data_IF_189611664870
#
_entry.id   IF_189611664870
#
_cell.length_a   1.000
_cell.length_b   1.000
_cell.length_c   1.000
_cell.angle_alpha   90.00
_cell.angle_beta   90.00
_cell.angle_gamma   90.00
#
_symmetry.space_group_name_H-M   'P 1'
#
loop_
_entity.id
_entity.type
_entity.pdbx_description
1 polymer ?
#
# COMPACT_ATOMS: atom_id res chain seq x y z
N UNK A 1 38.71 3.60 -4.86
CA UNK A 1 38.90 2.42 -5.06
C UNK A 1 37.52 1.89 -4.94
N UNK A 2 37.61 1.13 -6.32
CA UNK A 2 36.64 0.72 -6.43
C UNK A 2 35.82 -0.39 -5.48
N UNK A 3 34.52 -0.12 -4.91
CA UNK A 3 33.81 -1.23 -4.53
C UNK A 3 32.91 -1.98 -5.31
N UNK A 4 33.19 -2.74 -6.27
CA UNK A 4 32.73 -3.66 -6.80
C UNK A 4 31.47 -4.61 -5.98
N UNK A 5 30.42 -4.26 -6.56
CA UNK A 5 29.29 -5.08 -5.76
C UNK A 5 29.53 -6.53 -5.97
N UNK A 6 29.50 -7.25 -4.95
CA UNK A 6 29.61 -8.91 -5.20
C UNK A 6 28.67 -9.48 -5.47
N UNK A 7 28.74 -9.66 -7.36
CA UNK A 7 27.71 -10.02 -7.71
C UNK A 7 27.85 -11.31 -6.72
N UNK A 8 27.42 -12.31 -6.33
CA UNK A 8 27.06 -13.69 -6.32
C UNK A 8 27.73 -14.67 -7.79
N UNK A 9 28.89 -14.89 -7.97
CA UNK A 9 29.34 -15.17 -9.22
C UNK A 9 28.43 -17.11 -9.13
N UNK A 10 27.20 -16.93 -9.92
CA UNK A 10 27.09 -18.63 -10.70
C UNK A 10 25.59 -18.55 -10.41
N UNK A 11 24.39 -17.88 -9.68
CA UNK A 11 23.09 -18.41 -10.16
C UNK A 11 22.74 -17.50 -11.18
N UNK A 12 21.77 -18.05 -12.33
CA UNK A 12 21.02 -17.74 -13.14
C UNK A 12 20.10 -16.74 -12.76
N UNK A 13 20.06 -15.23 -13.13
CA UNK A 13 19.01 -14.28 -12.62
C UNK A 13 17.51 -14.86 -12.77
N UNK A 14 16.92 -14.86 -11.21
CA UNK A 14 15.58 -15.84 -11.65
C UNK A 14 14.75 -15.20 -12.33
N UNK A 15 13.64 -16.17 -12.63
CA UNK A 15 12.66 -15.51 -13.42
C UNK A 15 11.65 -14.74 -12.39
N UNK A 16 11.68 -13.65 -12.84
CA UNK A 16 10.58 -12.88 -11.52
C UNK A 16 8.99 -12.68 -12.00
N UNK A 17 8.90 -12.93 -13.46
CA UNK A 17 7.59 -13.53 -14.03
C UNK A 17 7.11 -14.79 -13.45
N UNK A 18 7.67 -15.66 -12.84
CA UNK A 18 7.05 -16.93 -12.28
C UNK A 18 6.65 -17.30 -10.98
N UNK A 19 5.56 -17.57 -11.33
CA UNK A 19 5.01 -18.08 -9.77
C UNK A 19 5.69 -18.36 -8.83
N UNK A 20 6.51 -19.14 -8.64
CA UNK A 20 6.84 -19.75 -7.88
C UNK A 20 8.29 -18.66 -7.34
N UNK A 21 8.81 -18.07 -8.44
CA UNK A 21 9.57 -16.94 -7.41
C UNK A 21 9.03 -15.95 -6.53
N UNK A 22 7.72 -15.35 -7.16
CA UNK A 22 6.73 -15.14 -6.45
C UNK A 22 6.54 -15.11 -5.00
N UNK A 23 5.87 -16.21 -4.85
CA UNK A 23 5.77 -17.41 -3.38
C UNK A 23 6.56 -17.63 -2.61
N UNK A 24 7.73 -17.84 -3.19
CA UNK A 24 8.93 -17.74 -2.55
C UNK A 24 9.70 -16.55 -2.32
N UNK A 25 9.43 -15.78 -2.97
CA UNK A 25 10.00 -14.25 -2.46
C UNK A 25 9.31 -14.08 -1.22
N UNK A 26 7.84 -13.78 -1.19
CA UNK A 26 6.75 -13.61 -0.24
C UNK A 26 7.33 -14.69 1.02
N UNK A 27 7.96 -15.42 1.28
CA UNK A 27 7.81 -16.47 2.06
C UNK A 27 9.10 -16.20 2.53
N UNK A 28 10.35 -15.88 2.05
CA UNK A 28 11.52 -15.22 2.48
C UNK A 28 11.21 -14.09 3.39
N UNK A 29 10.22 -13.32 2.74
CA UNK A 29 10.10 -11.88 3.32
C UNK A 29 9.25 -12.09 4.61
N UNK A 30 8.24 -12.77 4.69
CA UNK A 30 7.62 -13.20 5.59
C UNK A 30 8.64 -13.97 7.05
N UNK A 31 9.32 -15.18 6.39
CA UNK A 31 10.32 -15.82 7.64
C UNK A 31 11.36 -14.22 8.19
N UNK A 32 11.42 -13.27 7.72
CA UNK A 32 11.74 -12.27 8.36
C UNK A 32 11.26 -11.86 9.65
N UNK A 33 9.97 -11.78 9.41
CA UNK A 33 9.13 -11.21 10.70
C UNK A 33 8.58 -12.10 11.59
N UNK A 34 9.18 -13.80 11.00
CA UNK A 34 8.27 -14.94 11.44
C UNK A 34 9.21 -14.91 13.20
N UNK A 35 10.87 -14.56 13.47
CA UNK A 35 11.53 -14.95 14.20
C UNK A 35 10.74 -14.28 15.35
N UNK A 36 10.93 -12.79 15.44
CA UNK A 36 10.46 -12.45 16.77
C UNK A 36 10.04 -11.59 16.73
N UNK A 37 8.84 -10.96 15.62
CA UNK A 37 7.56 -10.18 15.59
C UNK A 37 6.59 -10.35 16.50
N UNK A 38 6.02 -11.28 16.96
CA UNK A 38 5.06 -11.34 17.61
C UNK A 38 5.54 -11.33 19.37
N UNK A 39 4.22 -10.96 19.79
CA UNK A 39 4.05 -10.08 20.88
C UNK A 39 3.35 -10.79 21.74
N UNK A 40 3.87 -12.05 22.50
CA UNK A 40 2.93 -12.62 23.23
C UNK A 40 1.51 -11.79 24.40
N UNK A 41 2.06 -10.92 24.79
CA UNK A 41 1.01 -9.87 25.37
C UNK A 41 0.07 -8.72 24.68
N UNK A 42 0.33 -9.16 23.38
CA UNK A 42 -0.39 -8.42 22.02
C UNK A 42 -0.01 -8.12 21.33
N UNK A 43 -0.26 -8.47 19.65
CA UNK A 43 0.42 -8.04 18.72
C UNK A 43 1.64 -8.86 17.93
N UNK A 44 2.20 -7.44 17.86
CA UNK A 44 3.27 -7.87 17.11
C UNK A 44 4.51 -6.79 17.26
N UNK A 45 5.72 -6.82 17.47
CA UNK A 45 6.34 -5.91 17.40
C UNK A 45 6.98 -5.09 16.01
N UNK A 46 6.87 -3.80 16.35
CA UNK A 46 7.05 -2.78 14.68
C UNK A 46 8.29 -2.86 14.05
N UNK A 47 9.66 -2.37 14.83
CA UNK A 47 10.78 -1.60 14.99
C UNK A 47 11.78 -2.51 14.96
N UNK A 48 12.39 -3.00 13.10
CA UNK A 48 13.37 -3.42 13.24
C UNK A 48 14.37 -3.04 12.60
N UNK A 49 15.76 -3.64 13.13
CA UNK A 49 16.83 -3.40 12.51
C UNK A 49 17.17 -4.62 11.33
N UNK A 50 18.09 -4.35 10.47
CA UNK A 50 18.36 -5.09 9.75
C UNK A 50 18.27 -6.58 9.65
N UNK A 51 19.21 -7.24 10.89
CA UNK A 51 19.18 -8.54 11.27
C UNK A 51 18.11 -9.57 12.11
N UNK A 52 17.11 -8.49 11.93
CA UNK A 52 15.51 -8.51 12.46
C UNK A 52 15.86 -8.52 14.45
N UNK A 53 16.97 -7.40 14.84
CA UNK A 53 16.98 -7.44 16.16
C UNK A 53 15.06 -5.88 16.06
N UNK A 54 14.48 -6.34 17.20
CA UNK A 54 13.88 -5.30 17.62
C UNK A 54 14.35 -4.49 18.49
N UNK A 55 14.23 -3.16 17.98
CA UNK A 55 14.72 -2.23 18.50
C UNK A 55 14.21 -0.68 19.72
N UNK A 56 12.88 -0.58 19.43
CA UNK A 56 11.51 -0.46 20.34
C UNK A 56 10.68 -1.74 20.10
N UNK A 57 10.80 -1.78 21.64
CA UNK A 57 9.73 -2.87 21.99
C UNK A 57 7.83 -2.40 22.73
N UNK A 58 7.88 -1.23 22.80
CA UNK A 58 6.46 -0.61 23.50
C UNK A 58 6.12 -0.05 22.39
N UNK A 59 6.51 0.80 21.75
CA UNK A 59 5.74 1.53 20.74
C UNK A 59 4.59 0.83 19.79
N UNK A 60 3.77 1.00 19.37
CA UNK A 60 2.77 0.59 18.31
C UNK A 60 1.98 1.59 17.85
N UNK A 61 2.42 1.72 16.69
CA UNK A 61 1.48 2.10 15.31
C UNK A 61 0.77 1.45 14.94
N UNK A 62 -0.61 2.41 14.77
CA UNK A 62 -1.82 1.76 13.95
C UNK A 62 -1.97 1.14 12.45
N UNK A 63 -1.16 1.68 11.81
CA UNK A 63 -0.43 0.98 10.48
C UNK A 63 -0.23 0.17 10.33
N UNK A 64 1.01 -0.38 11.37
CA UNK A 64 1.64 -1.42 11.45
C UNK A 64 1.00 -2.28 12.05
N UNK A 65 0.00 -2.26 13.12
CA UNK A 65 -0.85 -3.50 13.50
C UNK A 65 -1.37 -3.99 12.61
N UNK A 66 -2.64 -3.16 11.57
CA UNK A 66 -3.01 -3.34 10.19
C UNK A 66 -2.79 -4.26 9.51
N UNK A 67 -1.14 -3.40 9.01
CA UNK A 67 -0.69 -3.93 8.08
C UNK A 67 -0.37 -5.73 8.36
N UNK A 68 0.23 -6.35 9.73
CA UNK A 68 0.40 -7.55 10.26
C UNK A 68 -0.78 -8.10 9.98
N UNK A 69 -2.47 -7.84 10.51
CA UNK A 69 -3.23 -8.42 10.20
C UNK A 69 -3.63 -8.69 8.79
N UNK A 70 -3.24 -7.58 7.41
CA UNK A 70 -3.25 -8.13 6.04
C UNK A 70 -2.41 -8.55 5.65
N UNK A 71 -0.70 -8.73 6.21
CA UNK A 71 0.34 -10.01 5.92
C UNK A 71 -0.02 -11.12 6.13
N UNK A 72 -0.95 -11.53 7.44
CA UNK A 72 -0.94 -12.78 7.82
C UNK A 72 -2.49 -13.41 6.96
N UNK A 73 -3.39 -12.54 6.91
CA UNK A 73 -4.34 -13.20 6.30
C UNK A 73 -4.21 -13.54 4.71
N UNK A 74 -3.16 -12.78 4.26
CA UNK A 74 -3.03 -13.00 2.66
C UNK A 74 -2.31 -14.33 2.70
N UNK A 75 -1.64 -14.02 3.78
CA UNK A 75 -0.08 -15.05 3.61
C UNK A 75 -1.49 -16.93 3.83
N UNK A 76 -2.12 -17.05 4.80
CA UNK A 76 -3.04 -17.57 4.73
C UNK A 76 -4.10 -18.42 3.37
N UNK A 77 -4.49 -17.04 2.73
CA UNK A 77 -5.03 -17.54 2.00
C UNK A 77 -4.50 -17.79 0.59
N UNK A 78 -2.92 -17.74 0.60
CA UNK A 78 -2.02 -18.28 -0.81
C UNK A 78 -1.54 -19.53 -0.20
N UNK A 79 -0.78 -19.49 0.69
CA UNK A 79 -0.04 -20.94 1.55
C UNK A 79 -0.76 -21.85 2.09
N UNK A 80 -1.96 -21.24 2.93
CA UNK A 80 -2.79 -22.02 4.04
C UNK A 80 -1.94 -21.81 5.25
N UNK A 81 -2.11 -23.65 6.05
CA UNK A 81 -1.21 -23.36 7.56
C UNK A 81 -2.47 -22.58 8.56
N UNK A 82 -2.49 -23.37 9.44
CA UNK A 82 -3.39 -22.72 10.50
C UNK A 82 -2.62 -21.43 11.25
N UNK A 83 -1.10 -21.84 11.42
CA UNK A 83 0.04 -20.66 11.79
C UNK A 83 -0.50 -19.44 11.69
N UNK A 84 -0.65 -18.81 10.32
CA UNK A 84 -0.89 -17.53 9.67
C UNK A 84 -2.29 -17.49 9.80
N UNK A 85 -3.24 -18.44 9.87
CA UNK A 85 -4.72 -17.16 10.41
C UNK A 85 -4.62 -17.55 12.10
N UNK A 86 -4.29 -18.29 12.87
CA UNK A 86 -4.03 -17.74 14.51
C UNK A 86 -3.18 -16.23 14.44
N UNK A 87 -2.56 -16.22 13.71
CA UNK A 87 -1.08 -14.84 13.60
C UNK A 87 -2.23 -13.56 13.01
N UNK A 88 -2.90 -14.20 12.26
CA UNK A 88 -4.43 -12.61 11.30
C UNK A 88 -5.18 -12.31 12.64
N UNK A 89 -5.68 -13.69 13.12
CA UNK A 89 -6.13 -13.78 14.49
C UNK A 89 -5.95 -12.69 15.55
N UNK A 90 -4.44 -12.96 16.10
CA UNK A 90 -4.35 -12.55 17.09
C UNK A 90 -3.23 -10.91 16.71
N UNK A 91 -3.41 -10.56 15.53
CA UNK A 91 -3.05 -9.02 15.18
C UNK A 91 -4.12 -8.54 14.98
N UNK A 92 -5.66 -8.39 14.94
CA UNK A 92 -6.60 -8.42 14.51
C UNK A 92 -7.27 -8.36 16.10
N UNK A 93 -7.32 -9.06 16.82
CA UNK A 93 -7.44 -8.92 18.43
C UNK A 93 -7.10 -8.15 19.31
N UNK A 94 -5.66 -7.83 18.67
CA UNK A 94 -4.86 -6.97 19.50
C UNK A 94 -5.35 -5.27 19.11
N UNK A 95 -5.52 -4.96 17.72
CA UNK A 95 -5.99 -3.90 16.67
C UNK A 95 -7.15 -3.72 17.13
N UNK A 96 -8.07 -3.99 17.65
CA UNK A 96 -9.45 -3.89 18.23
C UNK A 96 -9.47 -3.61 19.68
N UNK A 97 -8.48 -4.59 20.51
CA UNK A 97 -8.59 -4.23 21.73
C UNK A 97 -7.70 -2.88 22.32
N UNK A 98 -6.04 -2.96 21.64
CA UNK A 98 -5.03 -1.67 21.92
C UNK A 98 -5.72 -0.71 21.22
N UNK A 99 -5.63 -0.54 20.02
CA UNK A 99 -5.69 0.81 19.07
C UNK A 99 -7.11 1.72 19.26
N UNK A 100 -8.57 0.92 19.45
CA UNK A 100 -9.22 1.36 19.65
C UNK A 100 -9.50 2.17 21.26
N UNK A 101 -10.25 3.39 21.14
CA UNK A 101 -10.69 4.32 21.72
C UNK A 101 -12.02 4.19 21.95
N UNK A 102 -12.66 3.71 23.32
CA UNK A 102 -14.03 3.67 23.27
C UNK A 102 -14.88 4.50 24.31
N UNK A 103 -14.82 5.67 24.59
CA UNK A 103 -14.54 7.27 24.74
C UNK A 103 -14.53 7.88 23.58
N UNK A 104 -14.51 7.87 22.53
CA UNK A 104 -14.65 8.70 21.64
C UNK A 104 -14.88 7.57 20.17
N UNK A 105 -15.00 7.10 20.32
CA UNK A 105 -15.66 5.57 19.30
C UNK A 105 -14.37 6.05 17.93
N UNK A 106 -13.38 5.64 18.00
CA UNK A 106 -12.08 5.65 16.97
C UNK A 106 -10.48 4.66 17.41
N UNK A 107 -9.53 5.09 16.32
CA UNK A 107 -8.66 4.44 16.43
C UNK A 107 -7.40 5.09 16.80
N UNK A 108 -6.72 5.30 18.19
CA UNK A 108 -5.67 5.76 18.42
C UNK A 108 -4.20 5.49 17.42
N UNK A 109 -3.59 6.88 16.88
CA UNK A 109 -2.43 6.60 15.89
C UNK A 109 -1.20 5.98 16.25
N UNK A 110 -1.08 5.98 17.46
CA UNK A 110 0.23 5.75 18.43
C UNK A 110 0.24 5.60 19.45
N UNK A 111 0.52 4.18 20.24
CA UNK A 111 0.45 3.60 21.55
C UNK A 111 1.30 3.26 21.98
N UNK A 112 1.90 3.16 23.18
CA UNK A 112 2.84 2.59 24.10
C UNK A 112 1.90 1.37 24.60
N UNK A 113 2.37 -0.05 24.49
CA UNK A 113 1.73 -1.37 24.85
C UNK A 113 3.02 -1.62 25.92
N UNK A 114 2.68 -1.67 26.79
CA UNK A 114 3.51 -2.40 28.38
C UNK A 114 2.48 -3.59 28.93
N UNK A 115 3.12 -4.96 28.72
CA UNK A 115 2.63 -5.75 29.82
C UNK A 115 0.93 -6.14 29.56
N UNK A 116 0.86 -5.78 28.33
CA UNK A 116 -1.00 -6.15 28.47
C UNK A 116 -1.45 -4.21 28.72
N UNK A 117 -1.13 -3.22 29.31
CA UNK A 117 -1.51 -2.39 29.44
C UNK A 117 -1.44 -1.19 28.23
N UNK A 118 -2.22 -0.43 27.83
CA UNK A 118 -2.31 0.40 27.09
C UNK A 118 -1.94 2.11 27.11
N UNK A 119 -1.11 3.02 26.80
CA UNK A 119 -0.88 4.26 27.16
C UNK A 119 -1.02 4.80 25.81
N UNK A 120 -2.25 6.08 25.17
CA UNK A 120 -1.97 6.62 23.99
C UNK A 120 -0.87 7.47 23.86
N UNK A 121 -0.12 7.73 23.01
CA UNK A 121 1.20 8.82 22.45
C UNK A 121 0.20 9.36 22.05
N UNK A 122 -0.25 9.46 20.44
CA UNK A 122 -0.87 10.11 20.01
C UNK A 122 -2.29 9.52 19.51
N UNK A 123 -3.83 10.14 19.69
CA UNK A 123 -5.06 9.71 19.66
C UNK A 123 -5.30 10.56 18.63
N UNK A 124 -4.28 11.25 18.06
CA UNK A 124 -5.16 12.11 16.50
C UNK A 124 -5.35 10.55 15.44
N UNK A 125 -7.06 11.21 15.18
CA UNK A 125 -8.29 10.44 14.23
C UNK A 125 -7.14 10.61 12.53
N UNK A 126 -6.34 9.71 12.13
CA UNK A 126 -6.19 9.63 10.30
C UNK A 126 -7.29 9.13 9.98
N UNK A 127 -7.82 9.47 8.79
CA UNK A 127 -8.89 8.91 7.84
C UNK A 127 -7.68 7.69 7.21
N UNK A 128 -6.15 8.17 7.13
CA UNK A 128 -5.67 7.01 6.12
C UNK A 128 -5.36 5.90 7.68
N UNK A 129 -5.29 6.10 8.81
CA UNK A 129 -5.40 5.00 9.37
C UNK A 129 -6.52 3.97 9.85
N UNK A 130 -7.91 4.67 9.32
CA UNK A 130 -9.14 4.14 9.75
C UNK A 130 -9.68 3.57 8.05
N UNK A 131 -8.98 4.01 6.91
CA UNK A 131 -8.73 2.88 6.04
C UNK A 131 -7.87 1.75 5.89
N UNK A 132 -6.94 1.79 6.66
CA UNK A 132 -5.85 0.45 6.98
C UNK A 132 -6.58 -0.01 7.76
N UNK A 133 -7.56 0.02 8.82
CA UNK A 133 -8.39 -0.72 9.33
C UNK A 133 -9.66 -1.20 8.65
N UNK A 134 -10.08 -0.58 7.44
CA UNK A 134 -10.76 -1.37 7.37
C UNK A 134 -10.24 -2.23 6.14
N UNK A 135 -9.58 -2.50 5.49
CA UNK A 135 -8.97 -3.01 4.69
C UNK A 135 -8.03 -4.14 5.29
N UNK A 136 -7.94 -3.86 6.88
CA UNK A 136 -7.31 -4.85 7.75
C UNK A 136 -8.78 -6.24 8.04
N UNK A 137 -9.62 -5.34 8.36
CA UNK A 137 -10.79 -5.90 8.61
C UNK A 137 -11.67 -6.80 7.16
N UNK A 138 -11.21 -6.36 5.97
CA UNK A 138 -11.54 -7.02 4.79
C UNK A 138 -10.92 -8.11 4.58
N UNK A 139 -9.72 -8.50 4.74
CA UNK A 139 -8.55 -9.22 4.59
C UNK A 139 -8.87 -10.01 5.85
N UNK A 140 -9.24 -10.16 7.33
CA UNK A 140 -9.36 -10.77 8.29
C UNK A 140 -10.40 -11.94 8.10
N UNK A 141 -11.48 -11.28 7.30
CA UNK A 141 -13.07 -11.52 7.24
C UNK A 141 -12.35 -12.80 5.76
N UNK A 142 -11.55 -12.01 5.01
CA UNK A 142 -11.83 -12.80 3.45
C UNK A 142 -10.67 -14.09 3.93
N UNK A 143 -10.11 -14.02 5.07
CA UNK A 143 -9.48 -15.40 5.93
C UNK A 143 -9.93 -15.78 7.09
N UNK A 144 -11.49 -16.18 7.03
CA UNK A 144 -12.24 -16.68 7.43
C UNK A 144 -12.18 -16.51 9.37
N UNK A 145 -11.73 -15.23 9.24
CA UNK A 145 -11.98 -14.52 10.57
C UNK A 145 -13.38 -14.13 11.30
N UNK A 146 -14.03 -14.35 11.32
CA UNK A 146 -15.66 -13.70 11.35
C UNK A 146 -16.38 -13.01 11.71
N UNK A 147 -15.85 -12.78 13.32
CA UNK A 147 -15.31 -11.83 14.03
C UNK A 147 -15.26 -10.37 13.31
N UNK A 148 -14.48 -10.46 12.19
CA UNK A 148 -14.32 -8.92 11.41
C UNK A 148 -15.32 -8.19 10.74
N UNK A 149 -16.33 -9.41 10.32
CA UNK A 149 -17.07 -9.31 9.06
C UNK A 149 -18.18 -7.66 10.03
N UNK A 150 -18.49 -7.89 10.98
CA UNK A 150 -19.49 -6.86 11.25
C UNK A 150 -19.16 -5.58 10.98
N UNK A 151 -17.33 -5.85 11.38
CA UNK A 151 -16.40 -4.25 12.07
C UNK A 151 -16.02 -3.91 10.15
N UNK A 152 -16.37 -4.49 9.30
CA UNK A 152 -16.56 -3.54 7.48
C UNK A 152 -16.99 -2.20 8.01
N UNK A 153 -18.88 -2.62 7.95
CA UNK A 153 -19.73 -1.60 7.96
C UNK A 153 -19.50 -1.12 9.30
N UNK A 154 -19.31 -0.98 10.53
CA UNK A 154 -18.92 -0.23 11.56
C UNK A 154 -17.98 0.87 11.06
N UNK A 155 -16.62 0.16 10.51
CA UNK A 155 -15.32 1.05 10.68
C UNK A 155 -15.74 1.84 9.01
N UNK A 156 -16.57 1.23 8.11
CA UNK A 156 -17.07 2.19 6.91
C UNK A 156 -18.15 3.79 7.52
N UNK A 157 -19.23 3.05 8.10
CA UNK A 157 -19.50 4.09 8.71
C UNK A 157 -19.27 5.15 9.07
N UNK A 158 -18.27 4.65 10.31
CA UNK A 158 -17.11 5.83 11.13
C UNK A 158 -16.80 6.48 10.11
N UNK A 159 -16.17 6.03 9.25
CA UNK A 159 -15.42 7.22 8.34
C UNK A 159 -16.41 7.54 7.51
N UNK A 160 -17.35 7.74 7.27
CA UNK A 160 -18.26 8.21 6.20
C UNK A 160 -19.10 9.48 7.41
N UNK A 161 -18.78 8.79 8.71
CA UNK A 161 -19.72 9.92 10.09
C UNK A 161 -18.64 11.15 10.04
N UNK A 162 -17.33 10.43 10.48
CA UNK A 162 -16.43 11.87 10.35
C UNK A 162 -15.61 12.53 9.57
N UNK A 163 -15.22 11.66 8.35
CA UNK A 163 -14.55 12.09 7.39
C UNK A 163 -15.17 12.53 6.34
N UNK A 164 -16.04 12.11 5.55
CA UNK A 164 -17.16 12.30 4.44
C UNK A 164 -17.37 13.85 4.17
N UNK A 165 -16.69 14.07 3.40
CA UNK A 165 -17.25 15.76 2.54
C UNK A 165 -18.30 15.06 1.13
N UNK A 166 -19.61 14.87 1.48
CA UNK A 166 -20.33 15.08 0.82
C UNK A 166 -20.38 16.17 -0.33
N UNK A 167 -20.02 17.52 -0.29
CA UNK A 167 -20.39 17.90 -1.99
C UNK A 167 -18.68 17.70 -2.29
N UNK A 168 -17.46 17.62 -1.90
CA UNK A 168 -16.33 17.40 -2.38
C UNK A 168 -16.10 15.79 -3.38
N UNK A 169 -16.82 14.79 -2.43
CA UNK A 169 -17.11 13.57 -2.48
C UNK A 169 -15.35 12.99 -2.41
N UNK A 170 -15.50 13.20 -1.33
CA UNK A 170 -13.94 12.81 -0.88
C UNK A 170 -13.73 12.93 0.63
N UNK A 171 -12.82 12.09 1.25
CA UNK A 171 -12.45 12.16 2.52
C UNK A 171 -11.55 13.06 3.20
N UNK A 172 -11.73 14.28 4.02
CA UNK A 172 -10.92 14.45 5.18
C UNK A 172 -9.84 13.33 5.53
N UNK A 173 -8.87 14.27 5.99
CA UNK A 173 -7.58 13.80 6.14
C UNK A 173 -7.58 12.91 7.96
N UNK A 174 -7.77 14.20 8.90
CA UNK A 174 -7.91 13.67 10.37
C UNK A 174 -8.24 15.25 11.05
N UNK A 175 -8.52 14.37 12.39
CA UNK A 175 -9.18 14.71 13.25
C UNK A 175 -8.51 15.04 14.18
N UNK A 176 -9.22 15.86 15.67
CA UNK A 176 -8.90 15.16 17.11
C UNK A 176 -9.13 14.27 17.54
N UNK A 177 -8.84 13.55 18.81
CA UNK A 177 -9.04 13.00 19.55
C UNK A 177 -11.06 12.91 19.65
N UNK A 178 -11.51 14.27 19.99
CA UNK A 178 -12.49 14.36 20.11
C UNK A 178 -13.53 14.50 18.51
N UNK A 179 -12.78 14.25 17.47
CA UNK A 179 -13.17 14.47 16.08
C UNK A 179 -13.45 15.57 15.37
N UNK A 180 -12.93 16.79 15.87
CA UNK A 180 -12.78 18.15 15.24
C UNK A 180 -12.24 18.00 13.95
N UNK A 181 -12.27 18.24 12.38
CA UNK A 181 -11.51 18.07 11.66
C UNK A 181 -10.56 19.30 11.85
N UNK A 182 -9.40 18.85 11.09
CA UNK A 182 -8.11 19.76 10.55
C UNK A 182 -8.40 20.22 8.96
N UNK A 183 -8.06 21.31 8.79
CA UNK A 183 -7.96 22.33 8.03
C UNK A 183 -7.18 21.60 6.82
N UNK A 184 -6.17 20.37 6.84
CA UNK A 184 -5.54 19.78 6.03
C UNK A 184 -6.47 19.20 5.04
N UNK A 185 -6.32 18.50 3.67
CA UNK A 185 -7.03 17.77 2.55
C UNK A 185 -5.09 17.20 2.11
N UNK A 186 -6.18 16.04 1.62
CA UNK A 186 -4.40 14.85 1.15
C UNK A 186 -5.31 13.65 0.08
N UNK A 187 -4.58 13.82 -0.91
CA UNK A 187 -4.97 12.28 -2.13
C UNK A 187 -4.97 10.81 -0.65
N UNK A 188 -3.55 10.54 -0.52
CA UNK A 188 -3.09 9.66 0.15
C UNK A 188 -4.16 8.73 1.35
N UNK A 189 -4.96 9.59 2.17
CA UNK A 189 -6.10 9.06 2.77
C UNK A 189 -7.08 8.11 2.05
N UNK A 190 -6.90 9.25 0.64
CA UNK A 190 -8.37 8.95 -0.28
C UNK A 190 -7.96 7.98 -1.36
N UNK A 191 -6.99 7.67 -1.35
CA UNK A 191 -6.02 6.75 -2.41
C UNK A 191 -6.16 5.08 -1.21
N UNK A 192 -5.40 5.54 -0.39
CA UNK A 192 -6.05 3.89 0.96
C UNK A 192 -7.05 3.65 1.02
N UNK A 193 -8.22 4.72 1.06
CA UNK A 193 -9.70 4.36 1.36
C UNK A 193 -10.51 3.87 0.07
N UNK A 194 -10.26 3.77 -1.05
CA UNK A 194 -10.44 3.68 -2.46
C UNK A 194 -9.64 2.32 -2.30
N UNK A 195 -8.52 1.82 -1.93
CA UNK A 195 -7.80 0.28 -2.13
C UNK A 195 -8.96 -0.47 -0.34
N UNK A 196 -9.01 0.16 0.63
CA UNK A 196 -9.75 -0.62 1.69
C UNK A 196 -11.28 -1.06 0.89
N UNK A 197 -11.74 0.23 0.70
CA UNK A 197 -13.48 -0.02 0.18
C UNK A 197 -13.29 -1.13 -1.17
N UNK A 198 -12.50 -1.46 -2.08
CA UNK A 198 -11.93 -2.34 -3.00
C UNK A 198 -11.94 -3.65 -2.31
N UNK A 199 -11.59 -3.76 -1.24
CA UNK A 199 -11.16 -4.84 -0.69
C UNK A 199 -12.55 -5.35 0.23
N UNK A 200 -12.62 -4.27 0.61
CA UNK A 200 -14.68 -4.19 1.65
C UNK A 200 -15.61 -5.18 0.38
N UNK A 201 -15.34 -4.57 -0.74
CA UNK A 201 -16.61 -4.95 -1.36
C UNK A 201 -16.13 -6.66 -2.26
N UNK A 202 -14.78 -6.77 -2.34
CA UNK A 202 -14.55 -8.19 -2.34
C UNK A 202 -14.72 -8.89 -1.27
N UNK A 203 -14.69 -8.69 0.00
CA UNK A 203 -15.01 -9.40 1.39
C UNK A 203 -16.77 -9.00 1.64
N UNK A 204 -17.44 -8.49 0.94
CA UNK A 204 -18.81 -8.66 0.86
C UNK A 204 -20.15 -8.85 0.05
N UNK A 205 -19.60 -8.38 -1.18
CA UNK A 205 -19.81 -7.94 -2.37
C UNK A 205 -20.86 -6.66 -2.51
N UNK A 206 -20.99 -6.15 -1.46
CA UNK A 206 -21.77 -4.68 -1.23
C UNK A 206 -21.27 -3.85 -2.19
N UNK A 207 -22.17 -3.59 -2.92
CA UNK A 207 -21.92 -2.57 -3.75
C UNK A 207 -21.81 -0.97 -3.52
N UNK A 208 -22.53 -0.68 -2.70
CA UNK A 208 -22.24 0.88 -1.95
C UNK A 208 -20.58 1.01 -1.54
N UNK A 209 -19.71 -0.07 -1.16
CA UNK A 209 -18.31 0.31 -1.01
C UNK A 209 -17.64 0.35 -2.49
N UNK A 210 -17.96 -0.37 -3.55
CA UNK A 210 -17.45 -0.43 -5.31
C UNK A 210 -18.62 1.36 -5.64
N UNK A 211 -19.44 1.70 -5.58
CA UNK A 211 -19.44 3.10 -5.79
C UNK A 211 -18.83 3.98 -5.15
N UNK A 212 -18.56 4.09 -3.78
CA UNK A 212 -17.88 4.56 -3.21
C UNK A 212 -16.30 5.15 -3.97
N UNK A 213 -15.59 3.76 -3.71
CA UNK A 213 -14.39 3.53 -4.86
C UNK A 213 -14.44 4.61 -5.99
N UNK A 214 -15.37 3.84 -6.51
CA UNK A 214 -15.41 4.02 -7.95
C UNK A 214 -15.20 5.85 -7.73
N UNK A 215 -16.26 6.79 -6.97
CA UNK A 215 -16.81 7.96 -6.92
C UNK A 215 -15.50 8.79 -6.06
N UNK A 216 -14.19 8.06 -5.38
CA UNK A 216 -13.42 8.78 -4.54
C UNK A 216 -11.91 8.77 -6.05
N UNK A 217 -12.08 7.54 -6.75
CA UNK A 217 -10.99 7.44 -7.95
C UNK A 217 -11.27 8.69 -9.02
N UNK A 218 -12.78 8.55 -9.29
CA UNK A 218 -12.52 9.68 -10.50
C UNK A 218 -12.78 10.91 -9.71
N UNK A 219 -12.99 11.28 -8.60
CA UNK A 219 -12.65 13.10 -7.69
C UNK A 219 -10.91 13.13 -7.94
N UNK A 220 -10.23 11.99 -7.25
CA UNK A 220 -8.66 12.44 -7.10
C UNK A 220 -8.43 12.41 -9.01
N UNK A 221 -8.53 11.18 -9.28
CA UNK A 221 -7.60 10.94 -10.58
C UNK A 221 -7.59 11.90 -12.02
N UNK A 222 -9.25 12.35 -11.81
CA UNK A 222 -9.56 12.87 -13.00
C UNK A 222 -10.00 14.56 -12.39
N UNK A 223 -11.12 14.41 -11.51
CA UNK A 223 -11.32 15.97 -11.20
C UNK A 223 -9.99 17.08 -10.50
N UNK A 224 -9.29 16.16 -9.46
CA UNK A 224 -8.44 16.87 -8.84
C UNK A 224 -7.24 16.67 -9.54
N UNK A 225 -6.55 15.67 -10.07
CA UNK A 225 -5.93 15.95 -11.22
C UNK A 225 -5.52 16.88 -12.56
N UNK A 226 -7.05 17.13 -12.83
CA UNK A 226 -6.65 18.44 -13.69
C UNK A 226 -6.37 19.82 -13.39
N UNK A 227 -6.52 19.91 -11.97
CA UNK A 227 -5.76 21.22 -11.45
C UNK A 227 -4.42 21.40 -11.53
N UNK A 228 -3.51 20.28 -11.53
CA UNK A 228 -2.62 19.73 -11.53
C UNK A 228 -1.84 19.13 -13.21
N UNK A 229 -2.11 19.72 -13.76
CA UNK A 229 -1.80 19.07 -15.29
C UNK A 229 -2.00 17.81 -15.60
N UNK A 230 -2.83 17.70 -14.80
CA UNK A 230 -3.53 15.34 -15.09
C UNK A 230 -2.63 14.96 -14.25
N UNK A 231 -1.74 15.40 -13.28
CA UNK A 231 -1.26 14.77 -12.34
C UNK A 231 -1.83 14.58 -11.11
N UNK A 232 -1.87 13.44 -10.29
CA UNK A 232 -2.14 13.62 -8.47
C UNK A 232 -1.39 14.28 -7.85
N UNK A 233 -1.96 15.65 -7.68
CA UNK A 233 -1.15 16.23 -6.37
C UNK A 233 -1.32 15.48 -5.21
N UNK A 234 -0.14 16.01 -4.04
CA UNK A 234 -0.46 15.71 -2.85
C UNK A 234 -1.61 16.45 -1.63
N UNK A 235 -1.24 17.66 -1.57
CA UNK A 235 -1.85 18.65 -1.02
C UNK A 235 -3.11 19.49 -1.25
N UNK A 236 -4.15 19.64 -0.68
CA UNK A 236 -5.12 20.67 -0.94
C UNK A 236 -5.56 21.44 0.53
N UNK A 237 -6.26 22.38 0.38
CA UNK A 237 -6.87 23.53 1.29
C UNK A 237 -8.37 22.95 1.80
N UNK A 238 -8.68 22.97 2.69
CA UNK A 238 -10.02 22.45 3.85
C UNK A 238 -11.37 22.45 2.13
N UNK A 239 -11.10 23.58 1.04
CA UNK A 239 -12.05 23.73 0.16
C UNK A 239 -11.48 22.74 -1.20
N UNK A 240 -10.31 22.15 -1.50
CA UNK A 240 -9.96 21.12 -1.75
C UNK A 240 -9.44 22.00 -3.46
N UNK A 241 -9.44 23.19 -2.77
CA UNK A 241 -8.12 23.65 -3.69
C UNK A 241 -6.78 23.24 -3.17
N UNK A 242 -5.75 23.58 -4.21
CA UNK A 242 -4.38 22.85 -4.29
C UNK A 242 -3.08 23.75 -3.45
N UNK A 243 -2.81 22.87 -2.45
CA UNK A 243 -1.60 23.27 -1.63
C UNK A 243 -0.48 23.06 -2.27
N UNK A 244 -0.26 24.14 -2.95
CA UNK A 244 1.42 23.98 -3.24
C UNK A 244 2.61 24.22 -2.92
N UNK A 245 2.47 24.97 -1.85
CA UNK A 245 3.47 25.17 -0.45
C UNK A 245 3.79 24.17 0.22
N UNK A 246 2.40 23.80 0.67
CA UNK A 246 2.46 22.74 1.82
C UNK A 246 3.78 21.68 2.10
N UNK A 247 4.76 21.67 2.95
CA UNK A 247 6.20 21.25 3.67
C UNK A 247 6.87 21.73 2.21
N UNK A 248 6.82 22.50 1.72
CA UNK A 248 7.67 22.99 0.62
C UNK A 248 9.53 22.76 0.87
N UNK A 249 9.56 23.41 2.20
CA UNK A 249 10.58 23.18 3.22
C UNK A 249 11.51 21.90 3.63
N UNK A 250 10.06 21.27 3.67
CA UNK A 250 10.50 19.10 3.79
C UNK A 250 10.31 18.56 2.62
N UNK A 251 10.19 18.48 1.99
CA UNK A 251 10.18 17.72 0.79
C UNK A 251 10.46 16.17 0.30
N UNK A 252 11.36 16.01 2.12
CA UNK A 252 11.42 14.20 2.59
C UNK A 252 10.72 14.17 3.22
N UNK A 253 9.50 14.83 4.00
CA UNK A 253 8.73 14.44 5.43
C UNK A 253 8.04 12.94 4.76
N UNK A 254 8.05 12.08 5.50
CA UNK A 254 7.59 10.64 5.49
C UNK A 254 6.30 10.46 5.25
N UNK A 255 5.37 11.57 5.50
CA UNK A 255 4.25 11.15 5.47
C UNK A 255 3.54 12.29 4.70
N UNK A 256 3.92 12.95 4.45
CA UNK A 256 3.52 13.86 3.92
C UNK A 256 4.65 15.20 2.89
N UNK A 257 4.80 14.12 1.99
CA UNK A 257 6.50 15.07 1.04
C UNK A 257 6.02 15.77 0.63
N UNK A 258 6.77 16.62 -0.12
CA UNK A 258 6.08 18.09 -1.21
C UNK A 258 6.28 17.53 -2.13
N UNK A 259 5.59 17.67 -3.07
CA UNK A 259 5.66 17.71 -4.85
C UNK A 259 5.02 16.67 -5.31
N UNK A 260 5.13 15.84 -6.33
CA UNK A 260 4.38 14.89 -6.67
C UNK A 260 5.14 13.58 -7.04
N UNK A 261 4.64 12.42 -6.37
CA UNK A 261 4.91 11.67 -5.59
C UNK A 261 4.77 10.56 -6.59
N UNK A 262 5.76 9.61 -7.33
CA UNK A 262 5.35 8.87 -8.30
C UNK A 262 4.89 7.44 -8.08
N UNK A 263 5.32 6.92 -6.99
CA UNK A 263 4.95 5.74 -6.26
C UNK A 263 3.26 5.88 -5.98
N UNK A 264 2.90 7.18 -5.81
CA UNK A 264 1.50 7.73 -5.89
C UNK A 264 0.47 7.34 -7.12
N UNK A 265 1.15 7.78 -7.93
CA UNK A 265 0.99 7.95 -9.71
C UNK A 265 0.50 6.56 -9.90
N UNK A 266 1.28 5.38 -9.63
CA UNK A 266 1.63 4.54 -9.98
C UNK A 266 0.39 3.52 -9.28
N UNK A 267 0.53 3.86 -7.76
CA UNK A 267 -0.78 3.51 -6.85
C UNK A 267 -1.90 3.38 -7.34
N UNK A 268 -2.26 4.38 -7.74
CA UNK A 268 -3.19 5.34 -8.34
C UNK A 268 -3.77 4.44 -9.42
N UNK A 269 -2.85 4.03 -10.39
CA UNK A 269 -3.12 3.72 -11.68
C UNK A 269 -2.84 1.99 -11.88
N UNK A 270 -2.59 1.35 -10.05
CA UNK A 270 -2.61 -0.13 -9.86
C UNK A 270 -4.23 0.09 -9.10
N UNK A 271 -4.59 1.07 -8.91
CA UNK A 271 -6.37 0.76 -7.95
C UNK A 271 -7.29 1.20 -9.14
N UNK A 272 -6.92 1.88 -10.20
CA UNK A 272 -7.63 2.06 -11.36
C UNK A 272 -7.92 0.69 -11.90
N UNK A 273 -6.81 -0.10 -12.00
CA UNK A 273 -6.84 -0.98 -12.85
C UNK A 273 -8.03 -2.04 -12.17
N UNK A 274 -7.86 -2.74 -10.28
CA UNK A 274 -8.33 -3.08 -9.19
C UNK A 274 -9.97 -2.97 -9.95
N UNK A 275 -10.41 -1.55 -9.68
CA UNK A 275 -11.32 -1.19 -10.01
C UNK A 275 -12.34 -1.91 -11.45
N UNK A 276 -11.04 -1.78 -11.97
CA UNK A 276 -11.76 -2.43 -13.73
C UNK A 276 -12.73 -3.96 -13.35
N UNK A 277 -11.34 -4.33 -12.90
CA UNK A 277 -12.09 -5.72 -12.80
C UNK A 277 -13.21 -6.17 -11.73
N UNK A 278 -13.92 -4.74 -11.45
CA UNK A 278 -15.51 -4.86 -10.94
C UNK A 278 -16.41 -4.40 -11.43
N UNK A 279 -15.43 -2.98 -12.23
CA UNK A 279 -16.65 -2.25 -13.00
C UNK A 279 -15.83 -1.80 -14.38
N UNK A 280 -16.21 -2.01 -15.18
CA UNK A 280 -15.97 -1.96 -16.22
C UNK A 280 -15.86 -0.39 -17.01
N UNK A 281 -14.98 0.37 -16.72
CA UNK A 281 -15.42 1.57 -17.36
C UNK A 281 -14.36 2.28 -18.14
N UNK A 282 -14.70 2.87 -19.19
CA UNK A 282 -14.36 3.16 -20.64
C UNK A 282 -12.71 3.95 -20.24
N UNK A 283 -13.05 4.53 -19.16
CA UNK A 283 -11.96 5.57 -18.94
C UNK A 283 -10.94 5.14 -17.94
N UNK A 284 -10.87 4.01 -17.35
CA UNK A 284 -10.11 3.41 -16.06
C UNK A 284 -8.90 3.03 -16.52
N UNK A 285 -8.74 1.95 -17.68
CA UNK A 285 -7.68 1.53 -17.94
C UNK A 285 -6.55 2.81 -19.03
N UNK A 286 -7.16 3.19 -19.72
CA UNK A 286 -6.14 4.43 -20.26
C UNK A 286 -5.84 5.33 -19.05
N UNK A 287 -6.45 5.89 -18.54
CA UNK A 287 -6.17 6.55 -16.70
C UNK A 287 -5.21 6.48 -16.49
N UNK A 288 -5.47 4.66 -15.89
CA UNK A 288 -3.97 4.17 -15.65
C UNK A 288 -2.59 3.86 -16.14
N UNK A 289 -2.61 4.20 -17.50
CA UNK A 289 -1.80 4.30 -18.21
C UNK A 289 -1.17 5.60 -18.60
N UNK A 290 -1.95 6.73 -18.42
CA UNK A 290 -1.07 8.13 -18.21
C UNK A 290 -0.53 8.50 -16.90
N UNK A 291 -1.55 7.83 -15.68
CA UNK A 291 -0.68 8.27 -14.50
C UNK A 291 0.78 6.91 -14.34
N UNK A 292 0.96 5.95 -14.97
CA UNK A 292 1.74 5.11 -15.02
C UNK A 292 3.18 5.69 -15.77
N UNK A 293 3.15 5.70 -17.04
CA UNK A 293 3.40 6.59 -17.84
C UNK A 293 4.36 7.94 -17.04
N UNK A 294 3.31 8.50 -16.26
CA UNK A 294 3.67 9.80 -16.11
C UNK A 294 5.06 9.88 -14.70
N UNK A 295 4.30 8.68 -13.49
CA UNK A 295 5.06 8.63 -12.57
C UNK A 295 6.55 7.95 -13.12
N UNK A 296 6.32 6.56 -13.51
CA UNK A 296 7.78 6.19 -14.13
C UNK A 296 8.65 6.72 -15.51
N UNK A 297 8.40 7.64 -16.23
CA UNK A 297 9.23 8.55 -17.06
C UNK A 297 9.96 9.30 -16.22
N UNK A 298 9.21 9.91 -15.40
CA UNK A 298 9.56 11.25 -14.50
C UNK A 298 10.60 11.43 -13.89
N UNK A 299 10.40 9.89 -12.72
CA UNK A 299 11.04 9.45 -12.45
C UNK A 299 12.33 8.34 -11.98
N UNK A 300 12.09 7.57 -13.32
CA UNK A 300 13.44 6.86 -13.31
C UNK A 300 14.69 7.52 -13.43
N UNK A 301 15.68 6.66 -12.48
CA UNK A 301 17.15 7.29 -12.59
C UNK A 301 18.07 6.56 -13.32
N UNK A 302 18.28 6.48 -14.49
CA UNK A 302 19.08 6.85 -15.86
C UNK A 302 20.30 6.66 -15.85
N UNK A 303 20.99 6.95 -14.15
CA UNK A 303 22.33 6.79 -14.19
C UNK A 303 22.32 5.30 -12.90
N UNK A 304 22.08 5.22 -12.10
CA UNK A 304 21.59 4.12 -10.61
C UNK A 304 20.67 2.84 -11.07
N UNK A 305 19.42 3.31 -12.10
CA UNK A 305 17.87 2.81 -11.87
C UNK A 305 17.11 3.11 -10.54
N UNK A 306 16.30 2.61 -10.67
CA UNK A 306 14.99 2.70 -9.70
C UNK A 306 14.57 3.89 -9.45
N UNK A 307 13.39 4.19 -9.15
CA UNK A 307 12.63 5.22 -9.55
C UNK A 307 13.05 6.24 -7.81
N UNK A 308 13.48 7.18 -8.34
CA UNK A 308 13.61 8.69 -7.33
C UNK A 308 11.87 8.99 -6.62
N UNK A 309 12.03 9.23 -5.46
CA UNK A 309 10.74 9.63 -4.57
C UNK A 309 9.66 10.58 -4.82
N UNK A 310 10.29 12.02 -5.21
CA UNK A 310 9.42 13.14 -6.03
C UNK A 310 10.04 14.17 -6.75
N UNK A 311 9.22 14.76 -7.31
CA UNK A 311 9.35 15.80 -8.44
C UNK A 311 8.28 16.68 -8.31
N UNK A 312 9.12 18.16 -8.88
CA UNK A 312 8.00 19.42 -8.76
C UNK A 312 7.46 19.48 -9.61
N UNK A 313 6.48 20.55 -9.61
CA UNK A 313 5.57 21.49 -11.03
C UNK A 313 6.48 21.48 -11.97
N UNK A 314 7.54 21.45 -12.24
CA UNK A 314 8.35 21.98 -13.37
C UNK A 314 9.21 20.66 -13.64
N UNK A 315 8.72 19.64 -12.98
CA UNK A 315 9.45 17.85 -13.57
C UNK A 315 10.98 18.22 -12.88
N UNK A 316 11.41 18.99 -12.39
CA UNK A 316 12.59 18.75 -11.68
C UNK A 316 12.42 17.52 -10.10
N UNK A 317 13.83 16.47 -10.20
CA UNK A 317 13.85 16.16 -9.16
C UNK A 317 13.68 16.83 -7.97
N UNK A 318 12.84 16.80 -6.99
CA UNK A 318 12.61 17.10 -5.47
C UNK A 318 13.83 16.46 -4.39
N UNK A 319 13.31 14.68 -4.46
CA UNK A 319 13.54 14.29 -3.44
C UNK A 319 14.17 13.17 -4.62
N UNK A 320 15.60 12.83 -4.46
CA UNK A 320 16.09 12.06 -5.07
C UNK A 320 16.56 10.19 -3.71
N UNK A 321 15.82 10.46 -2.74
CA UNK A 321 15.82 9.30 -2.37
C UNK A 321 14.92 8.14 -2.87
N UNK A 322 15.28 6.94 -2.82
CA UNK A 322 14.38 5.49 -3.48
C UNK A 322 13.76 4.78 -2.43
N UNK A 323 12.58 4.54 -2.37
CA UNK A 323 12.02 4.43 -1.31
C UNK A 323 11.55 2.50 -2.05
N UNK A 324 11.42 1.70 -0.88
CA UNK A 324 11.33 0.09 -1.48
C UNK A 324 9.91 -0.11 -1.89
N UNK A 325 8.82 0.68 -1.46
CA UNK A 325 7.44 0.92 -1.85
C UNK A 325 7.12 1.51 -3.04
N UNK A 326 7.53 2.55 -3.39
CA UNK A 326 7.73 2.99 -5.07
C UNK A 326 8.42 2.04 -5.84
N UNK A 327 9.11 1.11 -5.43
CA UNK A 327 9.58 0.41 -6.49
C UNK A 327 8.44 -1.05 -6.53
N UNK A 328 7.69 -1.20 -5.63
CA UNK A 328 7.19 -2.47 -5.24
C UNK A 328 5.91 -1.76 -6.32
N UNK A 329 5.17 -0.63 -5.64
CA UNK A 329 3.79 -0.69 -6.36
C UNK A 329 4.06 0.04 -8.29
N UNK A 330 4.81 0.27 -8.39
CA UNK A 330 5.39 0.54 -9.98
C UNK A 330 5.46 -0.75 -10.45
N UNK A 331 6.26 -1.94 -9.79
CA UNK A 331 6.22 -3.35 -10.89
C UNK A 331 4.85 -3.88 -10.84
N UNK A 332 4.32 -3.91 -9.66
CA UNK A 332 2.83 -4.35 -9.71
C UNK A 332 2.12 -3.60 -10.59
N UNK A 333 2.15 -2.52 -10.72
CA UNK A 333 1.14 -2.10 -11.89
C UNK A 333 1.62 -2.28 -13.00
N UNK A 334 3.19 -2.29 -13.41
CA UNK A 334 3.70 -2.36 -14.57
C UNK A 334 2.80 -3.97 -15.16
N UNK A 335 3.18 -5.12 -14.20
CA UNK A 335 2.19 -6.36 -14.20
C UNK A 335 1.19 -6.56 -14.85
N UNK A 336 0.25 -5.39 -14.18
CA UNK A 336 -1.32 -5.05 -14.55
C UNK A 336 -1.67 -4.83 -15.88
N UNK A 337 -1.09 -3.46 -16.15
CA UNK A 337 -1.21 -2.95 -17.52
C UNK A 337 -0.32 -3.85 -18.34
N UNK A 338 0.56 -4.49 -18.16
CA UNK A 338 1.22 -5.47 -18.94
C UNK A 338 0.46 -6.69 -19.63
N UNK A 339 -0.45 -7.67 -18.48
CA UNK A 339 -1.74 -8.37 -18.38
C UNK A 339 -2.93 -7.38 -19.29
N UNK A 340 -3.28 -6.55 -18.80
CA UNK A 340 -4.65 -5.71 -19.18
C UNK A 340 -4.09 -5.25 -20.63
N UNK A 341 -3.15 -4.54 -21.29
CA UNK A 341 -3.12 -4.11 -22.51
C UNK A 341 -2.34 -5.54 -23.78
N UNK A 342 -1.53 -6.40 -23.25
CA UNK A 342 -0.76 -7.09 -24.15
C UNK A 342 0.48 -6.31 -24.69
N UNK A 343 0.99 -5.35 -24.04
CA UNK A 343 1.89 -4.42 -24.68
C UNK A 343 3.23 -4.77 -24.01
N UNK A 344 4.74 -5.66 -24.31
CA UNK A 344 5.57 -5.67 -23.65
C UNK A 344 6.39 -4.49 -23.00
N UNK A 345 6.26 -3.39 -23.52
CA UNK A 345 6.92 -2.43 -22.73
C UNK A 345 6.70 -2.40 -21.04
N UNK A 346 5.54 -2.67 -20.65
CA UNK A 346 5.01 -2.70 -19.36
C UNK A 346 5.99 -3.71 -18.41
N UNK A 347 6.27 -5.01 -19.30
CA UNK A 347 6.87 -6.32 -18.89
C UNK A 347 8.14 -6.61 -18.78
N UNK A 348 8.63 -5.26 -19.63
CA UNK A 348 9.84 -4.67 -19.75
C UNK A 348 10.32 -3.55 -18.75
N UNK A 349 9.38 -2.50 -17.90
CA UNK A 349 9.37 -2.15 -16.92
C UNK A 349 9.41 -2.58 -15.72
N UNK A 350 8.08 -3.90 -15.59
CA UNK A 350 8.20 -4.84 -14.45
C UNK A 350 9.70 -5.54 -14.23
N UNK A 351 9.99 -6.42 -15.51
CA UNK A 351 12.14 -6.98 -15.40
C UNK A 351 12.84 -5.93 -14.80
N UNK A 352 12.67 -4.69 -14.99
CA UNK A 352 13.87 -3.81 -15.27
C UNK A 352 13.65 -3.36 -13.63
N UNK A 353 12.24 -3.26 -13.25
CA UNK A 353 12.47 -2.93 -11.82
C UNK A 353 12.83 -4.06 -10.63
N UNK A 354 12.36 -5.12 -10.88
CA UNK A 354 12.70 -6.43 -9.98
C UNK A 354 14.26 -6.37 -10.38
N UNK A 355 15.24 -6.17 -11.30
CA UNK A 355 16.63 -6.72 -11.33
C UNK A 355 17.07 -5.37 -10.66
N UNK A 356 16.68 -4.38 -10.68
CA UNK A 356 17.45 -3.34 -9.76
C UNK A 356 16.57 -3.35 -8.36
N UNK A 357 15.74 -3.74 -7.84
CA UNK A 357 15.47 -4.13 -6.41
C UNK A 357 16.15 -5.31 -5.87
N UNK A 358 15.61 -5.91 -6.57
CA UNK A 358 16.87 -7.52 -6.50
C UNK A 358 18.18 -7.30 -5.88
N UNK A 359 18.91 -6.53 -6.85
CA UNK A 359 20.08 -6.40 -6.35
C UNK A 359 20.74 -5.18 -5.39
N UNK A 360 19.31 -4.34 -4.81
CA UNK A 360 19.72 -3.26 -4.37
C UNK A 360 19.13 -3.14 -2.69
N UNK A 361 17.47 -3.55 -2.97
CA UNK A 361 16.61 -3.51 -1.77
C UNK A 361 16.53 -5.03 -1.28
N UNK A 362 16.08 -5.89 -1.92
CA UNK A 362 16.15 -7.10 -1.24
C UNK A 362 17.53 -7.50 -0.26
N UNK A 363 17.21 -8.11 0.86
CA UNK A 363 18.47 -7.96 1.45
C UNK A 363 18.14 -9.89 2.14
N UNK A 364 19.21 -10.38 0.96
CA UNK A 364 19.85 -11.31 1.05
C UNK A 364 20.12 -12.69 1.65
N UNK A 365 20.65 -11.64 3.19
CA UNK A 365 20.96 -12.44 4.07
C UNK A 365 20.20 -12.17 5.26
N UNK A 366 19.25 -11.58 5.49
CA UNK A 366 18.15 -11.61 6.85
C UNK A 366 16.81 -11.78 5.77
N UNK A 367 16.37 -11.17 5.13
CA UNK A 367 15.20 -11.31 4.48
C UNK A 367 14.58 -10.33 4.25
N UNK A 368 13.26 -9.86 3.64
CA UNK A 368 12.56 -8.78 3.90
C UNK A 368 13.48 -7.61 2.70
N UNK A 369 13.17 -6.08 2.70
CA UNK A 369 13.60 -5.28 1.67
C UNK A 369 14.18 -4.29 3.09
N UNK A 370 15.22 -3.59 2.03
CA UNK A 370 15.97 -1.90 2.74
C UNK A 370 14.69 -1.43 2.66
N UNK A 371 14.32 -0.11 3.35
CA UNK A 371 13.86 0.79 3.58
C UNK A 371 13.65 1.81 2.44
N UNK A 372 14.69 2.82 2.15
CA UNK A 372 15.32 3.93 1.70
C UNK A 372 17.04 3.83 1.41
N UNK A 373 17.25 4.12 0.31
CA UNK A 373 18.24 4.30 -0.20
C UNK A 373 18.70 5.63 -0.56
N UNK A 374 20.08 6.23 -0.79
CA UNK A 374 20.44 6.96 -1.39
C UNK A 374 20.26 7.37 -3.31
N UNK A 375 20.63 8.11 -3.73
CA UNK A 375 20.29 8.51 -5.44
C UNK A 375 21.91 7.66 -5.93
N UNK A 376 22.58 7.17 -4.64
CA UNK A 376 23.96 5.86 -5.62
C UNK A 376 23.36 4.63 -4.89
N UNK A 377 22.23 4.32 -4.42
CA UNK A 377 21.92 3.25 -3.48
C UNK A 377 22.91 2.82 -2.55
N UNK A 378 22.98 3.70 -1.30
CA UNK A 378 23.23 3.21 -0.50
C UNK A 378 22.62 3.21 0.49
N UNK A 379 22.06 2.22 1.81
CA UNK A 379 21.37 2.56 2.67
C UNK A 379 22.11 3.65 3.95
N UNK A 380 20.93 4.33 4.65
CA UNK A 380 21.07 5.42 5.35
C UNK A 380 21.75 4.85 6.73
N UNK A 381 21.15 3.94 7.65
CA UNK A 381 20.87 2.66 8.57
C UNK A 381 20.94 1.74 8.48
N UNK A 382 20.32 1.07 9.59
CA UNK A 382 20.35 -0.35 9.95
C UNK A 382 19.03 -0.81 10.48
N UNK A 383 17.99 0.46 10.10
CA UNK A 383 16.65 0.73 10.62
C UNK A 383 15.71 -0.06 9.70
N UNK A 384 15.27 -1.47 9.85
CA UNK A 384 15.04 -2.05 8.58
C UNK A 384 13.46 -1.79 7.96
N UNK A 385 12.64 -1.98 9.64
CA UNK A 385 11.22 -1.79 9.30
C UNK A 385 10.85 -0.96 10.76
N UNK A 386 11.11 0.33 10.69
CA UNK A 386 10.24 1.65 11.13
C UNK A 386 8.58 1.63 11.42
N UNK A 387 7.97 2.17 12.04
CA UNK A 387 6.88 2.78 11.98
C UNK A 387 6.03 2.50 10.73
N UNK A 388 5.01 1.83 10.52
CA UNK A 388 4.04 1.95 8.76
C UNK A 388 4.61 0.55 8.18
N UNK A 389 5.87 0.47 8.03
CA UNK A 389 6.73 -0.51 7.03
C UNK A 389 5.91 -1.83 6.92
N UNK A 390 6.73 -3.15 7.69
CA UNK A 390 6.36 -4.59 7.60
C UNK A 390 5.97 -4.94 6.52
N UNK A 391 6.60 -4.45 5.12
CA UNK A 391 6.79 -5.27 4.07
C UNK A 391 5.62 -5.33 3.53
N UNK A 392 4.22 -4.61 3.91
CA UNK A 392 2.95 -5.12 3.20
C UNK A 392 3.01 -4.51 1.51
N UNK A 393 3.55 -3.25 1.10
CA UNK A 393 3.78 -2.94 -0.13
C UNK A 393 4.38 -4.02 -1.15
N UNK A 394 6.01 -4.33 -0.71
CA UNK A 394 6.52 -5.34 -1.06
C UNK A 394 5.63 -6.92 -1.74
N UNK A 395 4.94 -7.41 -0.57
CA UNK A 395 4.37 -8.70 -0.44
C UNK A 395 2.81 -8.51 -0.99
N UNK A 396 2.03 -7.53 -1.24
CA UNK A 396 0.94 -6.77 -1.74
C UNK A 396 1.07 -6.79 -3.60
N UNK A 397 2.75 -6.22 -3.71
CA UNK A 397 2.76 -7.04 -5.11
C UNK A 397 3.26 -7.75 -5.58
N UNK A 398 3.76 -8.55 -5.08
CA UNK A 398 3.73 -10.08 -5.05
C UNK A 398 2.42 -10.50 -5.56
N UNK A 399 1.99 -10.71 -4.54
CA UNK A 399 -0.19 -11.22 -4.63
C UNK A 399 -0.45 -10.32 -5.58
N UNK A 400 -0.78 -9.37 -6.33
CA UNK A 400 -1.04 -8.70 -7.15
C UNK A 400 -0.58 -8.94 -8.15
N UNK A 401 0.65 -9.14 -8.77
CA UNK A 401 1.01 -10.13 -10.25
C UNK A 401 0.64 -11.24 -9.83
N UNK A 402 0.78 -12.30 -8.82
CA UNK A 402 -0.14 -13.79 -9.04
C UNK A 402 -1.56 -13.31 -9.71
N UNK A 403 -2.12 -12.70 -9.12
CA UNK A 403 -3.68 -12.55 -9.37
C UNK A 403 -3.53 -12.06 -10.69
N UNK A 404 -3.05 -11.33 -11.40
CA UNK A 404 -2.89 -11.23 -13.35
C UNK A 404 -1.48 -12.30 -14.04
N UNK A 405 -0.92 -13.25 -13.46
CA UNK A 405 -0.50 -14.20 -14.47
C UNK A 405 -1.59 -15.93 -14.09
N UNK A 406 -1.53 -15.65 -12.67
CA UNK A 406 -2.80 -16.54 -12.97
C UNK A 406 -4.25 -16.53 -13.55
N UNK A 407 -4.57 -15.61 -14.32
CA UNK A 407 -5.76 -15.81 -14.37
C UNK A 407 -5.42 -15.81 -16.16
N UNK A 408 -4.39 -15.94 -16.76
CA UNK A 408 -4.19 -16.61 -17.83
C UNK A 408 -4.16 -17.77 -18.09
N UNK A 409 -5.18 -18.65 -16.92
CA UNK A 409 -5.16 -20.33 -17.10
C UNK A 409 -6.45 -20.84 -16.88
N UNK A 410 -7.47 -19.71 -16.78
CA UNK A 410 -8.73 -19.89 -16.86
C UNK A 410 -8.78 -20.19 -18.72
N UNK A 411 -9.83 -20.93 -18.89
CA UNK A 411 -9.96 -21.13 -20.25
C UNK A 411 -10.99 -20.24 -20.38
N UNK A 412 -11.09 -19.57 -21.82
CA UNK A 412 -12.31 -18.74 -22.12
C UNK A 412 -13.41 -19.43 -22.37
N UNK A 413 -14.09 -19.37 -21.67
CA UNK A 413 -15.84 -20.18 -21.49
C UNK A 413 -16.76 -19.35 -22.61
N UNK A 414 -16.49 -19.51 -23.50
CA UNK A 414 -17.33 -18.52 -24.41
C UNK A 414 -18.71 -17.80 -24.30
N UNK A 415 -18.14 -17.16 -24.35
CA UNK A 415 -19.77 -15.98 -24.53
C UNK A 415 -20.16 -15.71 -26.19
N UNK A 416 -20.51 -17.55 -26.42
CA UNK A 416 -21.53 -18.04 -27.63
C UNK A 416 -22.44 -18.80 -27.25
N UNK A 417 -23.24 -18.15 -26.25
CA UNK A 417 -24.83 -18.89 -26.67
C UNK A 417 -25.70 -18.02 -25.83
N UNK A 418 -25.80 -16.93 -26.57
CA UNK A 418 -27.57 -15.95 -26.34
C UNK A 418 -27.71 -15.36 -27.75
N UNK A 419 -27.71 -16.14 -28.81
CA UNK A 419 -28.38 -15.31 -30.05
C UNK A 419 -28.79 -16.85 -30.93
N UNK A 420 -29.55 -17.68 -30.90
CA UNK A 420 -30.20 -18.65 -31.05
C UNK A 420 -31.54 -18.88 -30.51
N UNK A 421 -32.71 -18.09 -30.25
CA UNK A 421 -33.91 -17.97 -30.26
C UNK A 421 -35.12 -17.42 -30.20
N UNK A 422 -35.61 -17.07 -31.14
CA UNK A 422 -36.91 -16.27 -31.88
C UNK A 422 -36.92 -15.11 -31.35
#
# INVERSE_FOLDING_TARGET
>A
MNSTALLVAGSAEPDFRSRDFLLDHVRHTLAFYARTARDDSGGFFHFFKDDGTVYDRTTRHLVSSTRFVFNHAMAFRHFGGQQHQDNARHAFAFLRNAHWDAVNEGYDWEIEWRDGAKRTLDGTRHCYGHAFVLLACAHAAMAGIDEAKPLIDETFQLMDKHFWDAAAGLYADEATPDWQLSSYRGQNANMHATEALLAAYEATGHVLYLDRAEKIAGNITLRQARLSNGLVWEHFNADWSIDWHYNESDSSNIFRPWGFQPGHQTEWAKLLLILERHRALPWLAPRAIELFDAGFNRAWDDQHGGLYYGFGPDNSICDHDKYFWVQAETFATAALLGKRTGLERFWDCYDELWRYSWAHFVDHEHGAWFRILTCDNRKYGDEKSPAGKTDYHTMGACYEVLNAISAADAPQQSRETAKATS
#
